data_IF_144501942184
#
_entry.id   IF_144501942184
#
_cell.length_a   1.000
_cell.length_b   1.000
_cell.length_c   1.000
_cell.angle_alpha   90.00
_cell.angle_beta   90.00
_cell.angle_gamma   90.00
#
_symmetry.space_group_name_H-M   'P 1'
#
loop_
_entity.id
_entity.type
_entity.pdbx_description
1 polymer ?
#
# COMPACT_ATOMS: atom_id res chain seq x y z
N UNK A 1 70.25 -12.61 34.99
CA UNK A 1 70.20 -12.91 35.67
C UNK A 1 71.87 -12.94 37.10
N UNK A 2 71.53 -11.35 37.07
CA UNK A 2 72.13 -11.12 38.34
C UNK A 2 72.08 -11.31 39.94
N UNK A 3 73.38 -11.91 40.32
CA UNK A 3 73.48 -12.51 42.12
C UNK A 3 73.53 -10.96 42.72
N UNK A 4 72.07 -11.57 43.65
CA UNK A 4 72.00 -10.18 44.51
C UNK A 4 73.42 -10.09 45.26
N UNK A 5 73.60 -8.49 45.65
CA UNK A 5 74.29 -7.71 45.63
C UNK A 5 74.56 -8.20 47.71
N UNK A 6 75.70 -8.90 47.83
CA UNK A 6 75.85 -9.55 49.49
C UNK A 6 75.81 -8.51 50.77
N UNK A 7 75.77 -7.34 50.12
CA UNK A 7 75.32 -6.22 50.92
C UNK A 7 74.06 -6.00 51.67
N UNK A 8 72.55 -6.63 50.74
CA UNK A 8 71.87 -6.25 50.81
C UNK A 8 71.04 -7.19 51.89
N UNK A 9 71.65 -8.72 51.80
CA UNK A 9 71.41 -9.77 52.33
C UNK A 9 71.55 -9.50 53.88
N UNK A 10 72.69 -8.77 53.99
CA UNK A 10 73.20 -8.47 55.59
C UNK A 10 72.13 -7.84 56.22
N UNK A 11 71.87 -6.19 55.64
CA UNK A 11 70.88 -5.25 55.92
C UNK A 11 69.24 -5.86 56.02
N UNK A 12 69.22 -6.89 55.73
CA UNK A 12 67.92 -7.76 56.14
C UNK A 12 68.10 -8.49 57.00
N UNK A 13 69.05 -9.35 57.53
CA UNK A 13 69.83 -9.95 58.05
C UNK A 13 69.66 -8.94 60.10
N UNK A 14 70.22 -7.83 59.79
CA UNK A 14 70.13 -6.60 60.76
C UNK A 14 68.36 -6.45 61.29
N UNK A 15 67.99 -5.96 60.31
CA UNK A 15 66.68 -5.54 60.81
C UNK A 15 65.20 -6.96 61.58
N UNK A 16 65.70 -7.76 60.90
CA UNK A 16 65.24 -9.02 61.91
C UNK A 16 65.66 -9.29 63.29
N UNK A 17 66.76 -8.81 63.33
CA UNK A 17 67.69 -8.72 64.97
C UNK A 17 66.83 -7.49 65.81
N UNK A 18 66.23 -6.50 65.77
CA UNK A 18 65.53 -5.59 66.68
C UNK A 18 63.88 -5.65 66.92
N UNK A 19 62.95 -6.35 65.83
CA UNK A 19 61.92 -6.53 66.12
C UNK A 19 61.97 -7.76 67.10
N UNK A 20 60.63 -7.32 68.27
CA UNK A 20 60.05 -8.47 69.64
C UNK A 20 59.93 -9.83 68.99
N UNK A 21 60.36 -10.93 69.48
CA UNK A 21 60.33 -12.12 69.11
C UNK A 21 58.81 -12.66 68.42
N UNK A 22 57.92 -12.42 68.86
CA UNK A 22 56.75 -12.74 67.98
C UNK A 22 56.47 -11.97 66.55
N UNK A 23 56.82 -10.70 66.16
CA UNK A 23 57.20 -10.38 65.13
C UNK A 23 57.73 -11.20 64.11
N UNK A 24 59.05 -11.70 64.33
CA UNK A 24 60.06 -12.58 63.84
C UNK A 24 59.71 -13.83 62.97
N UNK A 25 58.48 -14.48 64.51
CA UNK A 25 57.52 -15.64 64.06
C UNK A 25 56.98 -15.46 63.07
N UNK A 26 56.22 -14.30 62.74
CA UNK A 26 54.99 -13.76 61.61
C UNK A 26 55.87 -13.80 60.70
N UNK A 27 56.81 -13.15 60.01
CA UNK A 27 57.58 -12.66 59.16
C UNK A 27 58.22 -14.41 58.56
N UNK A 28 58.62 -15.16 59.33
CA UNK A 28 59.46 -15.98 59.02
C UNK A 28 57.81 -17.14 58.43
N UNK A 29 56.75 -17.43 59.28
CA UNK A 29 55.41 -17.81 58.61
C UNK A 29 55.28 -17.50 57.53
N UNK A 30 54.99 -16.15 57.55
CA UNK A 30 54.99 -15.55 55.94
C UNK A 30 55.54 -15.77 54.86
N UNK A 31 57.07 -15.90 54.90
CA UNK A 31 57.87 -16.55 54.10
C UNK A 31 57.79 -17.79 54.01
N UNK A 32 57.82 -18.72 54.40
CA UNK A 32 57.09 -20.40 54.30
C UNK A 32 56.04 -20.29 53.81
N UNK A 33 54.43 -19.57 53.69
CA UNK A 33 53.72 -19.46 53.22
C UNK A 33 54.11 -18.93 51.74
N UNK A 34 54.31 -18.13 51.68
CA UNK A 34 54.94 -17.39 50.20
C UNK A 34 55.77 -18.46 49.17
N UNK A 35 56.93 -18.97 49.73
CA UNK A 35 57.84 -20.21 49.70
C UNK A 35 56.52 -21.49 48.65
N UNK A 36 55.91 -22.42 50.02
CA UNK A 36 54.90 -23.14 49.76
C UNK A 36 53.73 -22.68 48.76
N UNK A 37 53.34 -21.56 48.59
CA UNK A 37 52.16 -21.26 47.25
C UNK A 37 53.41 -21.12 46.39
N UNK A 38 54.60 -20.67 46.14
CA UNK A 38 55.18 -20.29 44.87
C UNK A 38 55.48 -21.79 44.56
N UNK A 39 55.89 -23.14 45.24
CA UNK A 39 56.15 -24.56 44.71
C UNK A 39 55.11 -24.92 44.70
N UNK A 40 53.96 -24.59 45.24
CA UNK A 40 52.65 -25.55 44.61
C UNK A 40 52.66 -24.95 43.32
N UNK A 41 52.53 -23.99 42.92
CA UNK A 41 52.46 -23.07 41.63
C UNK A 41 53.00 -23.26 40.93
N UNK A 42 54.38 -23.68 40.76
CA UNK A 42 55.26 -24.29 39.87
C UNK A 42 55.06 -25.49 39.69
N UNK A 43 54.53 -26.52 40.63
CA UNK A 43 54.20 -28.29 40.47
C UNK A 43 53.28 -28.42 39.82
N UNK A 44 52.12 -27.64 40.29
CA UNK A 44 50.45 -27.76 39.83
C UNK A 44 50.11 -26.82 38.43
N UNK A 45 50.84 -25.70 38.11
CA UNK A 45 50.24 -24.51 37.15
C UNK A 45 50.93 -24.92 36.32
N UNK A 46 52.57 -25.14 36.08
CA UNK A 46 53.45 -25.29 34.65
C UNK A 46 53.11 -25.94 34.20
N UNK A 47 52.58 -27.48 34.72
CA UNK A 47 52.30 -28.46 33.46
C UNK A 47 51.41 -28.47 32.87
N UNK A 48 50.04 -27.36 32.99
CA UNK A 48 49.08 -27.66 32.49
C UNK A 48 48.98 -26.32 31.61
N UNK A 49 50.54 -25.48 31.85
CA UNK A 49 50.15 -24.34 30.88
C UNK A 49 50.86 -24.84 29.65
N UNK A 50 51.91 -25.74 29.90
CA UNK A 50 52.93 -26.40 29.01
C UNK A 50 52.17 -26.90 28.22
N UNK A 51 50.89 -27.37 28.48
CA UNK A 51 50.11 -28.85 27.59
C UNK A 51 49.13 -27.72 27.30
N UNK A 52 48.56 -26.91 27.86
CA UNK A 52 47.93 -25.59 26.94
C UNK A 52 48.42 -24.87 25.53
N UNK A 53 49.54 -24.62 25.79
CA UNK A 53 50.81 -24.41 24.86
C UNK A 53 50.83 -25.34 24.11
N UNK A 54 50.94 -25.82 23.69
CA UNK A 54 51.04 -27.33 22.94
C UNK A 54 50.00 -27.32 22.13
N UNK A 55 49.16 -27.37 22.98
CA UNK A 55 47.84 -27.68 22.55
C UNK A 55 46.93 -26.55 21.34
N UNK A 56 47.12 -25.28 21.80
CA UNK A 56 46.73 -24.10 21.20
C UNK A 56 48.23 -24.45 19.54
N UNK A 57 49.12 -24.21 19.85
CA UNK A 57 50.36 -24.71 18.64
C UNK A 57 49.87 -25.77 17.71
N UNK A 58 49.21 -26.99 18.36
CA UNK A 58 48.41 -27.98 17.28
C UNK A 58 47.27 -26.94 16.65
N UNK A 59 46.54 -26.32 17.49
CA UNK A 59 45.46 -26.00 16.81
C UNK A 59 46.02 -24.99 15.64
N UNK A 60 46.72 -23.98 15.95
CA UNK A 60 47.58 -22.75 14.68
C UNK A 60 47.96 -23.82 13.90
N UNK A 61 48.86 -25.06 13.67
CA UNK A 61 48.94 -25.32 12.76
C UNK A 61 47.80 -26.26 12.22
N UNK A 62 46.92 -26.33 12.81
CA UNK A 62 45.95 -27.14 11.55
C UNK A 62 44.95 -26.19 11.37
N UNK A 63 44.95 -24.66 11.93
CA UNK A 63 43.80 -24.04 11.10
C UNK A 63 44.64 -23.11 10.09
N UNK A 64 46.15 -23.44 10.23
CA UNK A 64 46.92 -22.94 8.89
C UNK A 64 46.94 -23.65 8.20
N UNK A 65 47.07 -25.29 8.13
CA UNK A 65 46.50 -26.04 6.84
C UNK A 65 45.25 -25.78 6.33
N UNK A 66 44.13 -25.97 7.29
CA UNK A 66 42.58 -25.93 6.81
C UNK A 66 42.70 -24.11 5.87
N UNK A 67 43.25 -23.33 6.35
CA UNK A 67 43.20 -22.21 5.72
C UNK A 67 44.01 -22.18 4.46
N UNK A 68 45.03 -22.76 4.03
CA UNK A 68 45.94 -23.01 3.07
C UNK A 68 45.16 -23.97 1.80
N UNK A 69 43.67 -24.74 2.89
CA UNK A 69 43.27 -26.18 1.83
C UNK A 69 41.87 -25.02 1.32
N UNK A 70 41.40 -24.15 2.61
CA UNK A 70 40.37 -22.90 1.73
C UNK A 70 40.57 -22.40 0.86
N UNK A 71 41.84 -21.84 0.65
CA UNK A 71 42.35 -20.69 -0.04
C UNK A 71 42.90 -21.15 -1.74
N UNK A 72 42.99 -23.05 -1.73
CA UNK A 72 43.08 -23.57 -3.09
C UNK A 72 42.02 -23.74 -3.73
N UNK A 73 40.48 -24.16 -2.90
CA UNK A 73 38.92 -23.93 -2.75
C UNK A 73 38.47 -22.84 -3.67
N UNK A 74 38.71 -21.74 -3.05
CA UNK A 74 38.42 -20.92 -3.13
C UNK A 74 38.81 -20.38 -4.79
N UNK A 75 40.10 -20.71 -4.49
CA UNK A 75 41.18 -20.22 -6.33
C UNK A 75 40.38 -21.80 -7.58
N UNK A 76 40.15 -22.28 -7.00
CA UNK A 76 39.38 -23.25 -7.79
C UNK A 76 37.86 -22.83 -8.34
N UNK A 77 37.41 -22.42 -7.19
CA UNK A 77 35.49 -22.22 -7.78
C UNK A 77 35.97 -20.84 -8.07
N UNK A 78 36.88 -20.02 -8.56
CA UNK A 78 37.06 -19.08 -8.60
C UNK A 78 37.16 -18.95 -10.73
N UNK A 79 38.16 -20.10 -10.59
CA UNK A 79 38.61 -20.60 -11.90
C UNK A 79 37.08 -20.77 -12.84
N UNK A 80 36.60 -21.60 -12.31
CA UNK A 80 35.22 -22.95 -12.46
C UNK A 80 34.43 -21.84 -12.74
N UNK A 81 34.00 -20.51 -11.52
CA UNK A 81 33.06 -19.35 -11.84
C UNK A 81 33.70 -18.83 -13.55
N UNK A 82 34.89 -18.23 -13.52
CA UNK A 82 35.32 -17.85 -14.74
C UNK A 82 34.82 -18.87 -15.69
N UNK A 83 35.39 -19.95 -15.83
CA UNK A 83 35.00 -20.48 -17.21
C UNK A 83 33.77 -21.13 -17.60
N UNK A 84 32.51 -20.74 -15.94
CA UNK A 84 31.31 -20.64 -16.68
C UNK A 84 30.61 -19.33 -17.04
N UNK A 85 31.13 -17.92 -16.96
CA UNK A 85 31.03 -16.99 -17.27
C UNK A 85 31.30 -16.78 -18.33
N UNK A 86 32.54 -17.40 -19.11
CA UNK A 86 32.78 -17.36 -19.99
C UNK A 86 31.80 -18.19 -21.30
N UNK A 87 31.45 -19.43 -20.91
CA UNK A 87 30.44 -20.37 -21.37
C UNK A 87 29.40 -19.78 -21.82
N UNK A 88 28.69 -18.80 -20.61
CA UNK A 88 27.40 -18.48 -20.25
C UNK A 88 26.95 -17.69 -20.79
N UNK A 89 28.19 -16.32 -20.59
CA UNK A 89 28.53 -15.28 -22.22
C UNK A 89 27.68 -15.13 -22.84
N UNK A 90 28.29 -16.10 -23.79
CA UNK A 90 27.99 -16.25 -24.98
C UNK A 90 26.88 -16.48 -25.61
N UNK A 91 26.33 -17.22 -24.70
CA UNK A 91 25.03 -18.10 -24.45
C UNK A 91 24.06 -17.54 -24.38
N UNK A 92 24.07 -16.00 -23.52
CA UNK A 92 23.38 -15.08 -22.78
C UNK A 92 22.95 -13.29 -24.25
N UNK A 93 24.48 -13.85 -24.92
CA UNK A 93 24.48 -12.69 -25.88
C UNK A 93 23.81 -13.32 -27.06
N UNK A 94 23.63 -14.79 -27.37
CA UNK A 94 23.20 -15.27 -28.83
C UNK A 94 21.45 -15.34 -27.88
N UNK A 95 21.14 -15.65 -27.24
CA UNK A 95 19.38 -15.50 -26.80
C UNK A 95 18.86 -14.42 -26.61
N UNK A 96 20.07 -13.08 -26.39
CA UNK A 96 19.51 -11.97 -26.28
C UNK A 96 19.22 -11.44 -27.32
N UNK A 97 20.03 -11.93 -28.68
CA UNK A 97 19.97 -11.11 -29.97
C UNK A 97 18.94 -12.28 -30.77
N UNK A 98 18.75 -13.31 -30.23
CA UNK A 98 17.57 -14.04 -31.00
C UNK A 98 16.42 -13.81 -30.48
N UNK A 99 16.14 -13.79 -28.92
CA UNK A 99 15.15 -13.11 -28.48
C UNK A 99 14.94 -11.32 -28.05
N UNK A 100 15.41 -10.55 -28.59
CA UNK A 100 15.23 -9.31 -27.99
C UNK A 100 14.27 -8.82 -27.13
N UNK A 101 13.36 -8.98 -26.89
CA UNK A 101 12.01 -8.94 -25.86
C UNK A 101 11.09 -7.48 -26.80
N UNK A 102 11.96 -6.79 -28.07
CA UNK A 102 11.11 -5.92 -28.98
C UNK A 102 9.54 -6.59 -28.55
N UNK A 103 9.69 -7.25 -29.91
CA UNK A 103 8.31 -7.53 -30.06
C UNK A 103 7.09 -7.83 -28.91
N UNK A 104 7.60 -8.37 -27.96
CA UNK A 104 6.76 -8.67 -26.80
C UNK A 104 6.61 -7.50 -26.08
N UNK A 105 7.51 -6.22 -25.92
CA UNK A 105 7.23 -4.76 -25.41
C UNK A 105 6.52 -4.07 -26.32
N UNK A 106 6.69 -4.31 -27.65
CA UNK A 106 5.97 -3.80 -28.31
C UNK A 106 4.21 -4.03 -28.80
N UNK A 107 4.12 -5.31 -28.30
CA UNK A 107 2.64 -6.21 -28.39
C UNK A 107 1.97 -5.36 -27.19
N UNK A 108 2.67 -5.73 -25.89
CA UNK A 108 2.03 -5.22 -24.43
C UNK A 108 1.73 -3.82 -24.65
N UNK A 109 2.78 -3.32 -25.01
CA UNK A 109 2.59 -1.27 -25.77
C UNK A 109 1.25 -1.39 -26.33
N UNK A 110 0.99 -2.20 -27.68
CA UNK A 110 -0.03 -2.16 -28.46
C UNK A 110 -1.66 -2.51 -27.71
N UNK A 111 -0.98 -3.62 -27.15
CA UNK A 111 -2.34 -3.61 -25.82
C UNK A 111 -2.89 -3.26 -24.66
N UNK A 112 -1.63 -2.39 -24.26
CA UNK A 112 -2.16 -1.34 -23.14
C UNK A 112 -2.89 0.04 -23.73
N UNK A 113 -2.28 0.44 -25.30
CA UNK A 113 -2.87 1.23 -26.09
C UNK A 113 -4.19 1.19 -26.50
N UNK A 114 -4.89 -0.04 -26.68
CA UNK A 114 -6.34 -0.28 -27.54
C UNK A 114 -6.84 -0.68 -26.00
N UNK A 115 -6.70 -0.95 -24.94
CA UNK A 115 -7.22 -1.03 -23.35
C UNK A 115 -7.71 0.24 -23.16
N UNK A 116 -6.67 1.36 -22.91
CA UNK A 116 -6.41 2.97 -22.75
C UNK A 116 -7.72 3.20 -24.21
N UNK A 117 -7.37 3.16 -25.24
CA UNK A 117 -8.45 3.73 -26.04
C UNK A 117 -10.24 2.96 -26.02
N UNK A 118 -10.18 2.15 -25.40
CA UNK A 118 -11.14 1.40 -24.85
C UNK A 118 -12.29 1.52 -23.51
N UNK A 119 -11.20 2.42 -22.54
CA UNK A 119 -11.82 2.90 -21.82
C UNK A 119 -12.64 3.66 -21.48
N UNK A 120 -14.26 3.46 -21.31
CA UNK A 120 -15.63 4.44 -21.56
C UNK A 120 -15.11 5.48 -20.65
N UNK A 121 -14.69 5.55 -19.45
CA UNK A 121 -14.48 6.84 -18.92
C UNK A 121 -13.62 7.91 -19.21
N UNK A 122 -12.84 7.53 -19.89
CA UNK A 122 -12.14 8.34 -20.70
C UNK A 122 -12.78 9.19 -22.10
N UNK A 123 -13.49 8.90 -22.75
CA UNK A 123 -14.12 9.08 -23.56
C UNK A 123 -14.90 10.72 -23.74
N UNK A 124 -15.39 11.61 -24.14
CA UNK A 124 -16.03 12.50 -24.02
C UNK A 124 -17.55 12.31 -23.97
N UNK A 125 -18.39 12.87 -23.21
CA UNK A 125 -19.19 12.53 -23.55
C UNK A 125 -20.21 13.42 -24.62
N UNK A 126 -20.45 12.60 -25.16
CA UNK A 126 -21.71 12.47 -26.51
C UNK A 126 -22.83 13.05 -26.25
N UNK A 127 -23.29 11.58 -25.69
CA UNK A 127 -24.84 11.53 -24.93
C UNK A 127 -25.22 11.20 -23.59
N UNK A 128 -25.94 11.44 -22.95
CA UNK A 128 -26.19 11.51 -22.00
C UNK A 128 -27.81 11.13 -21.82
N UNK A 129 -28.54 10.31 -21.01
CA UNK A 129 -29.72 9.99 -20.99
C UNK A 129 -29.65 9.73 -19.36
N UNK A 130 -31.14 10.13 -18.66
CA UNK A 130 -31.40 9.60 -17.42
C UNK A 130 -32.81 9.32 -17.80
N UNK A 131 -33.39 7.88 -16.95
CA UNK A 131 -34.59 7.42 -16.14
C UNK A 131 -35.14 7.60 -14.90
N UNK A 132 -35.86 8.79 -14.33
CA UNK A 132 -35.97 9.01 -12.94
C UNK A 132 -37.41 8.18 -13.00
N UNK A 133 -37.22 7.56 -11.93
CA UNK A 133 -39.00 7.21 -11.54
C UNK A 133 -38.71 7.07 -9.85
N UNK A 134 -39.67 8.59 -9.26
CA UNK A 134 -39.96 8.73 -7.73
C UNK A 134 -41.49 8.40 -7.62
N UNK A 135 -41.41 7.76 -6.29
CA UNK A 135 -42.86 7.44 -5.94
C UNK A 135 -42.58 8.51 -4.61
N UNK A 136 -43.86 9.16 -4.65
CA UNK A 136 -44.21 10.03 -3.53
C UNK A 136 -45.72 9.54 -2.98
N UNK A 137 -45.93 9.86 -1.50
CA UNK A 137 -46.72 9.90 -1.10
C UNK A 137 -48.01 10.46 -1.01
N UNK A 138 -49.24 10.55 -1.59
CA UNK A 138 -50.31 11.32 -2.17
C UNK A 138 -51.72 10.61 -1.65
N UNK A 139 -52.78 11.66 -1.18
CA UNK A 139 -53.58 11.06 -0.61
C UNK A 139 -54.81 11.56 -1.99
N UNK A 140 -54.45 11.77 -2.90
CA UNK A 140 -55.33 12.39 -4.14
C UNK A 140 -56.01 10.65 -4.69
N UNK A 141 -56.97 10.70 -4.17
CA UNK A 141 -58.09 9.52 -5.40
C UNK A 141 -58.44 9.98 -6.51
N UNK A 142 -57.61 9.33 -7.69
CA UNK A 142 -58.19 9.36 -9.36
C UNK A 142 -57.46 7.85 -10.16
N UNK A 143 -58.24 7.79 -10.94
CA UNK A 143 -58.05 7.34 -11.69
C UNK A 143 -57.04 7.63 -12.81
N UNK A 144 -55.88 6.72 -12.79
CA UNK A 144 -55.38 7.01 -14.36
C UNK A 144 -53.99 7.58 -14.62
N UNK A 145 -53.25 6.85 -15.22
CA UNK A 145 -52.30 7.58 -16.20
C UNK A 145 -52.41 8.77 -16.61
N UNK A 146 -51.44 10.09 -15.73
CA UNK A 146 -51.63 11.33 -16.53
C UNK A 146 -50.38 11.67 -17.22
N UNK A 147 -50.10 11.57 -18.77
CA UNK A 147 -49.20 12.31 -19.27
C UNK A 147 -48.92 13.60 -19.26
N UNK A 148 -47.75 14.56 -19.22
CA UNK A 148 -47.65 15.55 -19.12
C UNK A 148 -46.75 16.53 -20.15
N UNK A 149 -47.28 16.37 -21.72
CA UNK A 149 -46.54 17.44 -22.39
C UNK A 149 -46.02 18.53 -21.98
N UNK A 150 -45.16 19.21 -21.89
CA UNK A 150 -44.79 20.60 -21.33
C UNK A 150 -43.05 20.85 -21.81
N UNK A 151 -43.13 21.62 -22.33
CA UNK A 151 -41.81 22.10 -23.13
C UNK A 151 -40.60 21.98 -21.79
N UNK A 152 -40.97 21.75 -20.78
CA UNK A 152 -40.11 21.28 -19.83
C UNK A 152 -40.41 20.55 -18.75
N UNK A 153 -40.48 19.13 -18.80
CA UNK A 153 -41.37 18.49 -17.67
C UNK A 153 -40.14 18.49 -16.68
N UNK A 154 -39.16 18.83 -16.54
CA UNK A 154 -37.86 18.47 -15.52
C UNK A 154 -36.78 18.35 -15.60
N UNK A 155 -35.44 18.81 -14.87
CA UNK A 155 -33.95 18.37 -14.71
C UNK A 155 -33.29 17.70 -14.06
N UNK A 156 -32.94 16.84 -14.29
CA UNK A 156 -31.61 16.45 -13.27
C UNK A 156 -30.14 16.86 -13.25
N UNK A 157 -29.18 17.31 -12.04
CA UNK A 157 -28.08 18.25 -12.39
C UNK A 157 -27.63 16.79 -11.57
N UNK A 158 -25.81 16.68 -11.81
CA UNK A 158 -24.62 16.54 -11.14
C UNK A 158 -24.28 17.75 -10.28
N UNK A 159 -24.41 17.96 -9.61
CA UNK A 159 -23.76 18.85 -8.64
C UNK A 159 -22.62 19.74 -7.56
N UNK A 160 -21.95 19.86 -7.32
CA UNK A 160 -21.09 20.26 -6.53
C UNK A 160 -21.23 21.91 -5.73
N UNK A 161 -21.29 21.57 -4.78
CA UNK A 161 -21.72 23.00 -4.05
C UNK A 161 -23.25 23.67 -4.62
N UNK A 162 -23.20 24.87 -5.17
CA UNK A 162 -23.52 25.58 -5.84
C UNK A 162 -23.65 25.46 -7.45
N UNK A 163 -22.54 24.85 -8.02
CA UNK A 163 -22.13 24.52 -9.61
C UNK A 163 -22.66 23.35 -10.37
N UNK A 164 -23.77 23.57 -11.23
CA UNK A 164 -23.53 22.49 -12.19
C UNK A 164 -22.43 22.00 -12.63
N UNK A 165 -22.22 20.64 -12.77
CA UNK A 165 -21.14 20.12 -13.17
C UNK A 165 -22.10 19.70 -14.47
N UNK A 166 -22.98 19.12 -14.75
CA UNK A 166 -24.31 18.51 -15.99
C UNK A 166 -25.48 18.63 -15.32
N UNK A 167 -26.27 19.09 -16.86
CA UNK A 167 -27.41 19.28 -16.64
C UNK A 167 -28.29 18.85 -17.68
N UNK A 168 -29.27 17.82 -17.53
CA UNK A 168 -29.84 16.97 -18.20
C UNK A 168 -31.41 17.69 -18.40
N UNK A 169 -32.33 17.81 -19.09
CA UNK A 169 -33.89 17.94 -19.19
C UNK A 169 -34.63 17.01 -20.28
N UNK A 170 -36.35 17.20 -19.34
CA UNK A 170 -37.03 16.14 -20.29
C UNK A 170 -38.06 17.34 -20.26
N UNK A 171 -38.36 16.36 -21.69
CA UNK A 171 -39.41 17.23 -22.47
C UNK A 171 -40.89 16.64 -21.92
N UNK A 172 -40.79 15.04 -21.49
CA UNK A 172 -42.43 14.36 -21.49
C UNK A 172 -41.86 13.77 -19.84
N UNK A 173 -43.05 14.15 -19.02
CA UNK A 173 -43.59 13.60 -17.47
C UNK A 173 -44.55 12.63 -17.84
N UNK A 174 -44.53 11.49 -17.24
CA UNK A 174 -45.97 10.75 -17.01
C UNK A 174 -46.16 10.48 -15.14
N UNK A 175 -47.16 10.45 -15.03
CA UNK A 175 -47.39 10.19 -13.94
C UNK A 175 -48.55 9.15 -13.54
N UNK A 176 -48.34 7.84 -12.53
CA UNK A 176 -49.01 7.14 -12.55
C UNK A 176 -49.70 6.94 -10.81
N UNK A 177 -51.04 6.81 -10.41
CA UNK A 177 -51.41 6.66 -9.44
C UNK A 177 -51.31 4.78 -8.94
N UNK A 178 -50.81 4.47 -7.66
CA UNK A 178 -50.63 3.15 -7.19
C UNK A 178 -51.68 2.51 -6.55
N UNK A 179 -53.01 3.56 -6.13
CA UNK A 179 -53.74 2.68 -5.57
C UNK A 179 -53.63 2.76 -4.00
N UNK A 180 -52.34 2.85 -3.66
CA UNK A 180 -51.92 2.36 -2.29
C UNK A 180 -51.64 4.01 -1.40
N UNK A 181 -52.24 5.06 -1.76
CA UNK A 181 -52.11 6.22 -1.54
C UNK A 181 -50.63 6.91 -1.94
N UNK A 182 -49.87 6.57 -2.85
CA UNK A 182 -48.87 6.98 -3.61
C UNK A 182 -48.87 7.00 -5.01
N UNK A 183 -47.56 7.95 -6.13
CA UNK A 183 -48.16 8.50 -7.04
C UNK A 183 -46.21 7.74 -7.47
N UNK A 184 -46.15 7.83 -9.01
CA UNK A 184 -45.17 7.30 -9.31
C UNK A 184 -45.14 8.58 -10.35
N UNK A 185 -43.83 9.54 -10.22
CA UNK A 185 -43.41 10.14 -11.65
C UNK A 185 -42.43 9.52 -12.36
N UNK A 186 -42.59 9.53 -13.36
CA UNK A 186 -41.34 8.78 -14.43
C UNK A 186 -41.06 10.07 -15.42
N UNK A 187 -39.68 10.45 -15.72
CA UNK A 187 -39.23 11.21 -16.72
C UNK A 187 -37.95 10.70 -17.56
N UNK A 188 -38.00 10.72 -18.40
CA UNK A 188 -36.86 10.43 -19.41
C UNK A 188 -35.83 11.63 -19.84
N UNK A 189 -34.54 11.84 -18.93
CA UNK A 189 -34.19 13.24 -19.23
C UNK A 189 -33.04 12.67 -20.62
N UNK A 190 -32.99 14.04 -21.01
CA UNK A 190 -31.64 13.94 -21.84
C UNK A 190 -30.85 14.89 -22.32
N UNK A 191 -29.25 14.91 -22.32
CA UNK A 191 -28.62 15.80 -22.60
C UNK A 191 -28.27 17.07 -23.95
N UNK A 192 -28.75 18.30 -23.88
CA UNK A 192 -28.58 18.82 -24.87
C UNK A 192 -27.18 19.23 -25.43
N UNK A 193 -26.95 19.24 -26.51
CA UNK A 193 -25.81 19.23 -27.42
C UNK A 193 -24.89 20.72 -26.74
N UNK A 194 -26.08 21.74 -26.64
CA UNK A 194 -25.12 22.91 -26.16
C UNK A 194 -24.56 22.77 -24.60
N UNK A 195 -25.05 21.88 -23.90
CA UNK A 195 -24.31 22.11 -22.26
C UNK A 195 -23.01 21.89 -22.19
N UNK A 196 -22.10 22.95 -21.55
CA UNK A 196 -20.65 23.22 -21.05
C UNK A 196 -20.13 21.66 -20.76
N UNK A 197 -21.10 20.44 -20.63
CA UNK A 197 -20.73 19.33 -19.80
C UNK A 197 -20.28 18.12 -21.37
N UNK A 198 -21.03 18.43 -22.36
CA UNK A 198 -21.08 18.16 -23.52
C UNK A 198 -19.45 18.16 -24.00
N UNK A 199 -19.12 16.99 -24.72
CA UNK A 199 -17.49 16.76 -24.99
C UNK A 199 -16.24 16.51 -24.05
N UNK A 200 -16.80 17.06 -22.48
CA UNK A 200 -15.82 16.71 -21.73
C UNK A 200 -15.54 15.40 -21.19
N UNK A 201 -14.74 14.78 -20.84
CA UNK A 201 -14.27 13.49 -20.56
C UNK A 201 -14.96 13.31 -19.34
N UNK A 202 -16.06 11.54 -19.07
CA UNK A 202 -16.75 11.41 -18.37
C UNK A 202 -16.20 11.84 -16.47
N UNK A 203 -15.19 10.89 -16.49
CA UNK A 203 -14.03 11.48 -15.07
C UNK A 203 -14.26 12.45 -14.59
N UNK A 204 -14.75 13.80 -15.70
CA UNK A 204 -15.16 14.91 -14.52
C UNK A 204 -16.21 15.56 -13.57
N UNK A 205 -17.19 14.53 -13.71
CA UNK A 205 -17.94 14.06 -12.68
C UNK A 205 -17.31 13.60 -11.35
N UNK A 206 -15.86 13.13 -11.15
CA UNK A 206 -15.80 12.48 -9.90
C UNK A 206 -16.37 13.45 -9.15
N UNK A 207 -16.28 15.10 -9.12
CA UNK A 207 -16.60 15.82 -8.29
C UNK A 207 -17.76 16.09 -7.75
N UNK A 208 -18.58 15.56 -8.82
CA UNK A 208 -20.57 15.54 -8.23
C UNK A 208 -20.23 15.13 -6.67
N UNK A 209 -21.00 16.21 -5.99
CA UNK A 209 -21.31 16.20 -3.96
C UNK A 209 -22.36 15.38 -3.95
N UNK A 210 -23.88 15.90 -5.20
CA UNK A 210 -24.98 15.27 -5.08
C UNK A 210 -25.63 15.48 -6.68
N UNK A 211 -26.81 14.25 -6.72
CA UNK A 211 -27.56 14.49 -8.10
C UNK A 211 -29.12 15.26 -7.36
N UNK A 212 -29.35 16.09 -8.33
CA UNK A 212 -30.91 16.99 -7.94
C UNK A 212 -31.48 16.54 -8.81
N UNK A 213 -33.20 16.01 -8.65
CA UNK A 213 -33.69 16.32 -9.65
C UNK A 213 -35.04 17.29 -8.84
N UNK A 214 -35.41 17.19 -10.38
CA UNK A 214 -37.12 18.54 -10.35
C UNK A 214 -37.97 17.57 -11.25
N UNK A 215 -39.24 17.71 -11.26
CA UNK A 215 -40.16 17.66 -11.77
C UNK A 215 -41.21 18.82 -11.44
N UNK A 216 -41.60 19.82 -12.65
CA UNK A 216 -42.27 20.66 -12.83
C UNK A 216 -43.80 20.47 -11.96
N UNK A 217 -44.37 19.65 -11.58
CA UNK A 217 -45.78 18.96 -11.70
C UNK A 217 -45.60 18.54 -9.82
N UNK A 218 -44.35 18.02 -9.35
CA UNK A 218 -44.69 17.72 -8.12
C UNK A 218 -44.88 19.28 -7.30
N UNK A 219 -45.81 18.61 -5.83
CA UNK A 219 -46.06 19.39 -5.41
C UNK A 219 -44.75 19.84 -4.01
N UNK A 220 -45.15 20.84 -3.66
CA UNK A 220 -43.93 21.16 -2.98
C UNK A 220 -43.71 20.40 -1.72
N UNK A 221 -43.05 20.35 -0.13
CA UNK A 221 -42.96 19.63 0.88
C UNK A 221 -43.92 18.24 0.19
N UNK A 222 -44.13 17.60 -0.94
CA UNK A 222 -43.78 16.16 -0.96
C UNK A 222 -43.57 15.47 -0.27
N UNK A 223 -43.63 13.86 -0.04
CA UNK A 223 -43.24 12.79 0.60
C UNK A 223 -42.51 12.36 0.36
N UNK A 224 -41.07 11.89 -0.48
CA UNK A 224 -40.67 10.86 -1.26
C UNK A 224 -40.44 9.56 -0.37
N UNK A 225 -41.23 8.97 -0.75
CA UNK A 225 -41.50 7.53 -0.48
C UNK A 225 -39.79 6.85 -0.95
N UNK A 226 -39.54 6.84 -2.14
CA UNK A 226 -38.45 6.51 -2.95
C UNK A 226 -38.09 6.08 -4.08
N UNK A 227 -37.30 5.48 -5.09
CA UNK A 227 -37.54 5.45 -6.39
C UNK A 227 -35.89 4.44 -7.15
N UNK A 228 -35.86 5.52 -7.99
CA UNK A 228 -34.42 5.00 -8.51
C UNK A 228 -33.99 6.32 -9.89
N UNK A 229 -32.96 5.91 -10.30
CA UNK A 229 -32.47 6.83 -11.51
C UNK A 229 -31.57 5.86 -12.26
N UNK A 230 -31.67 5.97 -13.38
CA UNK A 230 -30.75 4.87 -14.27
C UNK A 230 -30.47 5.73 -15.12
N UNK A 231 -28.83 6.08 -15.24
CA UNK A 231 -28.24 7.11 -16.02
C UNK A 231 -27.42 5.85 -17.08
N UNK A 232 -27.51 6.56 -18.61
CA UNK A 232 -26.86 5.98 -19.62
C UNK A 232 -25.61 6.91 -20.19
N UNK A 233 -24.34 6.42 -20.60
CA UNK A 233 -23.39 7.40 -20.54
C UNK A 233 -23.01 7.16 -22.04
N UNK A 234 -23.11 7.38 -23.08
CA UNK A 234 -22.88 7.37 -24.54
C UNK A 234 -23.23 6.12 -24.79
N UNK A 235 -24.14 5.41 -24.61
CA UNK A 235 -24.46 3.80 -24.29
C UNK A 235 -23.70 3.29 -24.20
N UNK A 236 -23.07 3.03 -23.33
CA UNK A 236 -21.72 2.03 -22.90
C UNK A 236 -21.91 1.66 -21.20
N UNK A 237 -21.91 2.90 -20.66
CA UNK A 237 -21.48 3.23 -19.28
C UNK A 237 -23.64 3.24 -18.89
N UNK A 238 -23.81 2.27 -17.60
CA UNK A 238 -25.07 2.77 -16.83
C UNK A 238 -24.59 2.69 -15.27
N UNK A 239 -25.16 3.87 -15.07
CA UNK A 239 -25.40 3.91 -13.45
C UNK A 239 -26.68 3.79 -13.12
N UNK A 240 -26.58 3.20 -11.66
CA UNK A 240 -27.66 3.45 -11.25
C UNK A 240 -27.75 3.86 -9.59
N UNK A 241 -29.05 4.47 -9.55
CA UNK A 241 -28.96 5.53 -8.20
C UNK A 241 -30.18 5.45 -7.66
N UNK A 242 -30.48 4.78 -6.18
CA UNK A 242 -31.26 5.09 -5.31
C UNK A 242 -31.88 6.21 -5.08
N UNK A 243 -33.03 6.70 -4.77
CA UNK A 243 -33.75 7.62 -4.26
C UNK A 243 -33.73 7.48 -2.82
N UNK A 244 -33.58 7.75 -1.89
CA UNK A 244 -34.05 7.36 -0.47
C UNK A 244 -35.32 8.09 -0.26
N UNK A 245 -35.57 8.09 0.91
CA UNK A 245 -37.06 8.97 1.36
C UNK A 245 -36.73 9.94 1.98
N UNK A 246 -37.12 10.75 1.45
CA UNK A 246 -37.05 12.53 1.94
C UNK A 246 -38.36 12.83 2.25
N UNK A 247 -38.48 14.63 2.37
CA UNK A 247 -39.37 15.71 1.62
C UNK A 247 -38.76 16.10 0.85
N UNK A 248 -39.17 16.80 0.03
CA UNK A 248 -39.21 17.78 -1.28
C UNK A 248 -38.87 19.01 -0.71
N UNK A 249 -37.77 19.64 -1.01
CA UNK A 249 -37.25 21.16 -0.84
C UNK A 249 -37.31 21.86 -2.22
N UNK A 250 -38.79 23.03 -2.16
CA UNK A 250 -39.14 23.47 -3.35
C UNK A 250 -39.80 22.60 -4.51
N UNK A 251 -39.76 21.46 -4.18
CA UNK A 251 -40.02 20.22 -5.42
C UNK A 251 -38.66 19.59 -6.08
N UNK A 252 -37.50 20.03 -5.16
CA UNK A 252 -36.27 19.21 -5.35
C UNK A 252 -36.15 17.78 -4.80
N UNK A 253 -35.12 17.17 -5.29
CA UNK A 253 -35.34 15.61 -4.54
C UNK A 253 -33.73 15.48 -4.49
N UNK A 254 -33.08 15.40 -4.04
CA UNK A 254 -31.38 14.94 -3.49
C UNK A 254 -31.03 13.33 -3.85
N UNK A 255 -30.12 12.94 -4.06
CA UNK A 255 -29.55 11.76 -4.18
C UNK A 255 -27.92 12.39 -3.97
N UNK A 256 -27.54 11.72 -2.35
CA UNK A 256 -26.51 12.44 -1.73
C UNK A 256 -25.52 10.74 -1.65
N UNK A 257 -25.94 9.72 -1.75
CA UNK A 257 -25.12 8.16 -1.60
C UNK A 257 -24.63 8.19 -3.26
N UNK A 258 -23.06 8.81 -3.47
CA UNK A 258 -22.76 8.68 -4.39
C UNK A 258 -21.69 7.51 -4.30
N UNK A 259 -21.25 7.23 -3.72
CA UNK A 259 -20.26 6.10 -3.11
C UNK A 259 -19.66 5.47 -4.37
N UNK A 260 -20.78 4.38 -4.58
CA UNK A 260 -20.47 3.01 -6.19
C UNK A 260 -19.83 4.42 -6.92
N UNK A 261 -20.72 5.37 -7.59
CA UNK A 261 -20.27 6.30 -8.95
C UNK A 261 -18.86 7.04 -8.58
N UNK A 262 -18.63 7.37 -7.37
CA UNK A 262 -17.35 7.98 -6.99
C UNK A 262 -16.06 6.76 -7.42
N UNK A 263 -16.47 5.74 -6.59
CA UNK A 263 -15.55 4.50 -6.88
C UNK A 263 -15.39 4.12 -8.12
N UNK A 264 -15.96 4.06 -9.14
CA UNK A 264 -16.18 4.01 -10.36
C UNK A 264 -15.30 4.56 -11.15
N UNK A 265 -15.40 5.99 -11.10
CA UNK A 265 -14.53 6.85 -12.14
C UNK A 265 -13.41 7.29 -11.14
N UNK A 266 -13.04 7.11 -9.88
CA UNK A 266 -11.40 7.21 -9.22
C UNK A 266 -10.94 5.61 -10.13
N UNK A 267 -11.41 4.28 -9.90
CA UNK A 267 -10.62 3.57 -10.48
C UNK A 267 -10.49 3.39 -12.19
N UNK A 268 -11.35 4.23 -12.75
CA UNK A 268 -11.06 4.63 -14.61
C UNK A 268 -10.11 5.84 -14.54
N UNK A 269 -9.45 6.83 -13.34
CA UNK A 269 -9.35 7.90 -13.71
C UNK A 269 -7.75 8.20 -13.24
N UNK A 270 -6.82 6.72 -12.90
CA UNK A 270 -6.03 6.72 -12.50
C UNK A 270 -5.20 5.96 -13.82
#
# INVERSE_FOLDING_TARGET
MSIPDHDNVKKWAGWFRTLPTLWKFITVVIVLILLGGFFYFQYMKLPSLQRDLNDLQKTNTSLSEQNKELKTEILLLRKENEGLRETVAPLFRQAAKEFPGEEINISLKKIIERMEAENPYGKPIATFTATAEVMIESNIQGDGYTEFMVDKAGFLVFAKQSDSLLMIFSRKEWRKQTGQGQVIYNSNFSLDATDPAAGRPLYFLKDTEYIQIFFYTIIPKSKVVGGRVICIINNLIRFEFVIPPQETTDKMIFIRDLSQFHQLLKESGN
#
